data_IF_629302764570
#
_entry.id   IF_629302764570
#
_cell.length_a   1.000
_cell.length_b   1.000
_cell.length_c   1.000
_cell.angle_alpha   90.00
_cell.angle_beta   90.00
_cell.angle_gamma   90.00
#
_symmetry.space_group_name_H-M   'P 1'
#
loop_
_entity.id
_entity.type
_entity.pdbx_description
1 polymer ?
#
# COMPACT_ATOMS: atom_id res chain seq x y z
N UNK A 1 -3.21 -23.25 4.56
CA UNK A 1 -3.32 -24.62 4.15
C UNK A 1 -3.95 -24.62 2.69
N UNK A 2 -3.68 -25.88 1.85
CA UNK A 2 -4.62 -25.92 1.21
C UNK A 2 -6.33 -26.51 1.38
N UNK A 3 -6.76 -26.68 0.37
CA UNK A 3 -8.14 -27.05 0.54
C UNK A 3 -8.26 -28.84 0.77
N UNK A 4 -8.81 -29.22 1.84
CA UNK A 4 -8.76 -30.96 2.10
C UNK A 4 -7.22 -31.23 2.71
N UNK A 5 -6.75 -30.68 3.35
CA UNK A 5 -5.21 -31.25 3.95
C UNK A 5 -5.33 -31.26 5.66
N UNK A 6 -6.21 -30.51 5.95
CA UNK A 6 -6.86 -31.14 7.61
C UNK A 6 -7.58 -32.26 7.86
N UNK A 7 -6.89 -33.21 8.21
CA UNK A 7 -7.89 -34.41 8.05
C UNK A 7 -8.27 -34.78 9.62
N UNK A 8 -7.10 -34.54 10.60
CA UNK A 8 -7.44 -35.28 11.56
C UNK A 8 -7.31 -34.15 12.56
N UNK A 9 -7.85 -33.95 14.06
CA UNK A 9 -7.41 -33.37 15.44
C UNK A 9 -6.11 -33.78 16.27
N UNK A 10 -5.17 -32.88 16.60
CA UNK A 10 -4.07 -32.82 17.37
C UNK A 10 -4.29 -33.83 18.61
N UNK A 11 -5.76 -33.97 18.85
CA UNK A 11 -6.33 -34.82 20.24
C UNK A 11 -7.56 -35.81 19.58
N UNK A 12 -7.77 -36.74 20.16
CA UNK A 12 -8.38 -38.12 19.81
C UNK A 12 -9.54 -37.33 20.46
N UNK A 13 -10.90 -37.03 19.67
CA UNK A 13 -12.31 -37.03 20.30
C UNK A 13 -13.11 -37.99 20.41
N UNK A 14 -13.91 -38.52 21.50
CA UNK A 14 -14.50 -39.36 21.25
C UNK A 14 -15.96 -39.13 20.22
N UNK A 15 -16.01 -40.04 19.46
CA UNK A 15 -17.25 -39.82 18.50
C UNK A 15 -16.93 -39.33 17.23
N UNK A 16 -15.70 -38.24 17.09
CA UNK A 16 -15.74 -37.22 15.47
C UNK A 16 -15.07 -38.61 14.64
N UNK A 17 -16.12 -38.41 13.66
CA UNK A 17 -15.90 -39.41 12.29
C UNK A 17 -14.74 -38.50 11.32
N UNK A 18 -15.07 -37.74 11.17
CA UNK A 18 -13.85 -37.13 9.92
C UNK A 18 -13.80 -35.25 10.20
N UNK A 19 -12.51 -34.96 9.76
CA UNK A 19 -12.20 -33.50 9.51
C UNK A 19 -11.62 -32.99 8.55
N UNK A 20 -12.54 -31.76 7.53
CA UNK A 20 -11.95 -31.34 6.34
C UNK A 20 -12.02 -30.02 6.45
N UNK A 21 -11.02 -29.36 5.65
CA UNK A 21 -11.07 -27.92 5.35
C UNK A 21 -11.19 -28.30 4.37
N UNK A 22 -12.89 -27.62 3.63
CA UNK A 22 -13.36 -28.03 2.13
C UNK A 22 -13.06 -26.73 1.53
N UNK A 23 -12.62 -25.04 2.18
CA UNK A 23 -12.02 -24.08 1.45
C UNK A 23 -10.61 -24.08 1.85
N UNK A 24 -9.75 -23.89 1.05
CA UNK A 24 -7.74 -23.06 1.38
C UNK A 24 -8.20 -22.31 2.63
N UNK A 25 -7.17 -22.81 3.51
CA UNK A 25 -6.63 -21.64 4.82
C UNK A 25 -6.50 -20.08 3.77
N UNK A 26 -7.12 -18.75 3.74
CA UNK A 26 -6.77 -17.61 3.55
C UNK A 26 -5.88 -16.92 4.57
N UNK A 27 -5.52 -15.64 4.07
CA UNK A 27 -4.91 -14.88 5.05
C UNK A 27 -3.59 -14.58 6.46
N UNK A 28 -2.72 -16.27 5.83
CA UNK A 28 -1.21 -16.54 5.96
C UNK A 28 -0.53 -15.12 4.89
N UNK A 29 0.11 -14.91 6.14
CA UNK A 29 1.44 -14.11 5.51
C UNK A 29 3.09 -14.22 5.75
N UNK A 30 3.92 -14.20 4.89
CA UNK A 30 5.03 -14.43 5.50
C UNK A 30 5.98 -13.52 6.80
N UNK A 31 6.79 -14.06 7.01
CA UNK A 31 7.15 -13.52 8.34
C UNK A 31 7.63 -11.94 7.71
N UNK A 32 7.49 -11.22 8.44
CA UNK A 32 7.86 -9.25 8.05
C UNK A 32 8.93 -9.48 7.83
N UNK A 33 9.55 -8.95 6.79
CA UNK A 33 11.19 -8.23 6.60
C UNK A 33 11.18 -7.14 7.36
N UNK A 34 12.93 -7.48 7.69
CA UNK A 34 13.43 -6.40 8.66
C UNK A 34 13.40 -5.09 8.05
N UNK A 35 13.24 -5.09 6.48
CA UNK A 35 13.08 -3.40 6.38
C UNK A 35 11.65 -3.06 6.28
N UNK A 36 10.27 -4.09 5.76
CA UNK A 36 8.88 -3.43 6.20
C UNK A 36 8.71 -3.43 7.28
N UNK A 37 9.46 -3.87 8.49
CA UNK A 37 9.35 -3.55 9.91
C UNK A 37 9.46 -1.87 10.37
N UNK A 38 11.11 -1.63 9.97
CA UNK A 38 11.58 -0.47 9.70
C UNK A 38 11.02 0.66 9.31
N UNK A 39 10.32 0.42 8.09
CA UNK A 39 9.15 1.03 7.14
C UNK A 39 8.06 1.29 8.35
N UNK A 40 7.34 0.28 8.46
CA UNK A 40 5.99 0.43 9.33
C UNK A 40 6.35 1.38 10.81
N UNK A 41 7.38 0.80 11.29
CA UNK A 41 8.30 2.10 12.47
C UNK A 41 8.50 3.14 12.35
N UNK A 42 8.58 3.48 10.65
CA UNK A 42 8.97 5.47 10.67
C UNK A 42 7.62 5.74 10.13
N UNK A 43 6.63 5.03 9.59
CA UNK A 43 5.41 5.22 9.10
C UNK A 43 4.81 5.50 10.29
N UNK A 44 4.43 4.98 11.65
CA UNK A 44 4.47 4.86 13.09
C UNK A 44 4.60 6.54 13.71
N UNK A 45 5.95 6.86 13.92
CA UNK A 45 6.21 7.66 14.18
C UNK A 45 6.00 8.67 13.60
N UNK A 46 6.16 8.75 12.38
CA UNK A 46 5.35 9.87 11.20
C UNK A 46 4.10 10.53 11.97
N UNK A 47 3.17 9.59 12.31
CA UNK A 47 1.90 9.46 12.73
C UNK A 47 1.51 10.33 14.40
N UNK A 48 2.50 10.24 14.81
CA UNK A 48 3.00 11.05 15.80
C UNK A 48 2.16 12.39 15.72
N UNK A 49 2.76 13.28 15.10
CA UNK A 49 2.74 14.49 15.30
C UNK A 49 1.05 14.94 14.75
N UNK A 50 0.39 14.34 14.01
CA UNK A 50 -0.90 14.33 13.65
C UNK A 50 -0.41 15.87 12.30
N UNK A 51 -1.86 15.98 11.40
CA UNK A 51 -1.81 17.15 10.85
C UNK A 51 -0.81 17.52 9.98
N UNK A 52 0.48 17.30 10.20
CA UNK A 52 1.59 17.80 9.24
C UNK A 52 1.62 16.48 7.47
N UNK A 53 2.17 17.30 6.90
CA UNK A 53 2.21 16.62 5.19
C UNK A 53 2.21 15.04 5.41
N UNK A 54 3.68 14.78 6.29
CA UNK A 54 4.11 13.30 6.35
C UNK A 54 2.76 12.34 7.40
N UNK A 55 2.63 12.96 7.81
CA UNK A 55 1.42 12.30 9.01
C UNK A 55 0.18 11.47 8.12
N UNK A 56 -0.02 12.92 6.82
CA UNK A 56 -1.40 12.45 6.05
C UNK A 56 -0.87 11.48 5.32
N UNK A 57 0.26 11.44 4.62
CA UNK A 57 1.09 10.48 3.81
C UNK A 57 1.65 9.39 4.00
N UNK A 58 1.31 9.39 5.83
CA UNK A 58 1.44 7.63 6.26
C UNK A 58 0.15 6.91 6.70
N UNK A 59 -0.71 8.14 6.91
CA UNK A 59 -2.12 7.51 7.12
C UNK A 59 -2.55 6.83 5.84
N UNK A 60 -2.56 7.40 4.59
CA UNK A 60 -2.74 7.03 3.43
C UNK A 60 -2.40 5.63 3.27
N UNK A 61 -0.95 5.56 3.58
CA UNK A 61 -0.27 4.21 3.14
C UNK A 61 -0.63 3.40 4.10
N UNK A 62 -1.07 3.49 5.56
CA UNK A 62 -1.49 2.84 6.71
C UNK A 62 -2.69 2.31 6.23
N UNK A 63 -3.80 2.72 5.60
CA UNK A 63 -5.14 2.77 5.19
C UNK A 63 -5.23 1.22 4.24
N UNK A 64 -5.97 0.39 4.78
CA UNK A 64 -6.42 -0.98 4.14
C UNK A 64 -7.62 -0.70 3.72
N UNK A 65 -8.14 -0.88 2.32
CA UNK A 65 -8.93 -1.33 1.82
C UNK A 65 -10.07 -2.28 2.07
N UNK A 66 -11.27 -2.25 2.05
CA UNK A 66 -12.30 -3.35 2.16
C UNK A 66 -11.94 -4.77 1.33
N UNK A 67 -10.97 -4.90 0.47
CA UNK A 67 -10.48 -6.23 0.22
C UNK A 67 -8.83 -6.21 0.27
N UNK A 68 -8.49 -5.81 1.33
CA UNK A 68 -7.47 -5.86 2.09
C UNK A 68 -6.31 -5.06 0.62
N UNK A 69 -6.35 -4.29 0.00
CA UNK A 69 -5.76 -3.78 -0.68
C UNK A 69 -5.07 -2.49 0.17
N UNK A 70 -4.04 -2.24 -0.38
CA UNK A 70 -3.06 -0.68 0.19
C UNK A 70 -2.80 0.09 -0.84
N UNK A 71 -2.30 1.30 -0.36
CA UNK A 71 -1.64 2.16 -1.34
C UNK A 71 -0.36 2.11 -1.43
N UNK A 72 0.39 2.30 -2.39
CA UNK A 72 1.57 1.68 -2.30
C UNK A 72 2.04 3.06 -2.55
N UNK A 73 1.96 4.16 -3.14
CA UNK A 73 2.55 5.49 -2.55
C UNK A 73 1.34 6.61 -2.48
N UNK A 74 1.67 7.68 -1.62
CA UNK A 74 0.91 8.44 -1.38
C UNK A 74 1.66 10.44 -1.89
N UNK A 75 0.97 10.95 -1.92
CA UNK A 75 1.06 12.50 -2.51
C UNK A 75 0.39 13.10 -1.68
N UNK A 76 0.63 14.51 -1.07
CA UNK A 76 0.08 15.02 0.01
C UNK A 76 0.55 16.38 -0.75
N UNK A 77 -0.46 17.26 -1.33
CA UNK A 77 0.12 18.90 -2.27
C UNK A 77 -1.15 19.67 -1.10
N UNK A 78 -0.05 21.07 -0.45
CA UNK A 78 -0.72 21.93 0.26
C UNK A 78 -0.73 23.41 -0.77
N UNK A 79 -1.11 24.71 -0.09
CA UNK A 79 -0.73 25.74 -0.81
C UNK A 79 0.40 25.74 -0.94
N UNK A 80 1.57 25.31 -0.09
CA UNK A 80 2.93 26.06 -0.06
C UNK A 80 3.63 25.14 -1.69
N UNK A 81 3.11 24.21 -1.66
CA UNK A 81 3.91 22.87 -2.80
C UNK A 81 2.75 23.13 -4.45
N UNK A 82 1.54 23.70 -4.13
CA UNK A 82 0.61 23.98 -4.84
C UNK A 82 -0.07 25.13 -4.43
N UNK A 83 0.51 26.52 -5.41
CA UNK A 83 0.35 27.94 -5.08
C UNK A 83 -1.29 28.29 -5.43
N UNK A 84 -1.85 27.52 -6.27
CA UNK A 84 -2.73 27.74 -7.05
C UNK A 84 -4.24 26.92 -5.59
N UNK A 85 -3.76 26.07 -4.65
CA UNK A 85 -4.54 25.68 -3.80
C UNK A 85 -5.04 26.80 -2.94
N UNK A 86 -6.64 26.60 -2.45
CA UNK A 86 -7.25 27.69 -1.54
C UNK A 86 -6.06 27.10 -0.18
N UNK A 87 -5.86 28.02 0.35
CA UNK A 87 -5.50 27.99 2.17
C UNK A 87 -6.56 27.48 2.76
N UNK A 88 -6.09 26.04 3.81
CA UNK A 88 -6.85 25.40 4.40
C UNK A 88 -7.26 24.24 3.33
N UNK A 89 -6.70 23.93 2.15
CA UNK A 89 -7.15 22.92 1.42
C UNK A 89 -5.82 21.90 0.80
N UNK A 90 -6.03 20.71 1.00
CA UNK A 90 -4.92 19.74 0.74
C UNK A 90 -5.29 19.01 -0.26
N UNK A 91 -4.71 18.51 -1.18
CA UNK A 91 -4.73 17.08 -1.96
C UNK A 91 -4.08 16.48 -1.94
N UNK A 92 -4.65 15.22 -2.05
CA UNK A 92 -3.80 14.08 -1.71
C UNK A 92 -4.18 12.99 -2.97
N UNK A 93 -3.02 12.26 -3.02
CA UNK A 93 -3.13 11.50 -4.48
C UNK A 93 -2.70 10.49 -3.90
N UNK A 94 -3.61 8.92 -4.13
CA UNK A 94 -3.37 7.56 -3.67
C UNK A 94 -3.05 6.61 -5.02
N UNK A 95 -1.94 6.15 -5.04
CA UNK A 95 -1.16 5.02 -5.98
C UNK A 95 -1.62 3.62 -5.29
N UNK A 96 -1.89 2.62 -6.10
CA UNK A 96 -1.92 1.35 -5.80
C UNK A 96 -0.82 0.71 -6.66
N UNK A 97 0.46 1.55 -7.24
CA UNK A 97 0.98 1.18 -8.37
C UNK A 97 1.17 1.02 -9.45
N UNK A 98 -0.21 0.65 -9.83
CA UNK A 98 -1.25 0.21 -10.68
C UNK A 98 -1.87 1.53 -11.12
N UNK A 99 -1.87 2.72 -10.95
CA UNK A 99 -3.31 3.53 -11.12
C UNK A 99 -4.77 3.05 -11.28
N UNK A 100 -4.82 2.07 -10.27
CA UNK A 100 -6.47 1.32 -10.80
C UNK A 100 -6.69 1.88 -8.98
N UNK A 101 -6.21 2.31 -8.39
CA UNK A 101 -6.51 2.25 -7.00
C UNK A 101 -8.49 2.36 -6.75
N UNK A 102 -8.96 1.16 -5.98
CA UNK A 102 -9.91 1.45 -5.73
C UNK A 102 -10.83 2.15 -5.26
N UNK A 103 -11.92 2.32 -5.03
CA UNK A 103 -12.92 3.28 -4.54
C UNK A 103 -12.80 3.01 -2.87
N UNK A 104 -12.70 1.79 -2.55
CA UNK A 104 -13.00 1.36 -1.24
C UNK A 104 -11.71 1.82 -0.59
N UNK A 105 -10.50 1.51 -1.28
CA UNK A 105 -9.04 2.37 -1.20
C UNK A 105 -9.27 3.56 -1.09
N UNK A 106 -9.73 4.51 -1.21
CA UNK A 106 -9.77 6.10 -1.73
C UNK A 106 -10.57 6.45 -0.20
N UNK A 107 -11.83 5.23 -0.53
CA UNK A 107 -12.55 5.62 0.75
C UNK A 107 -12.20 5.65 2.15
N UNK A 108 -10.55 4.44 2.80
CA UNK A 108 -10.51 4.13 3.35
C UNK A 108 -9.40 5.23 3.94
N UNK A 109 -8.41 5.51 2.44
CA UNK A 109 -8.06 7.15 2.60
C UNK A 109 -8.41 8.20 3.47
N UNK A 110 -9.85 8.29 2.78
CA UNK A 110 -10.46 9.82 3.28
C UNK A 110 -10.50 9.67 4.74
N UNK A 111 -11.06 8.43 5.08
CA UNK A 111 -11.12 7.89 6.63
C UNK A 111 -10.46 7.82 7.73
N UNK A 112 -9.27 7.41 6.68
CA UNK A 112 -7.54 7.79 7.99
C UNK A 112 -6.97 9.25 8.02
N UNK A 113 -7.30 9.79 6.50
CA UNK A 113 -7.34 11.58 6.80
C UNK A 113 -8.08 11.86 7.36
N UNK A 114 -8.70 12.03 7.29
CA UNK A 114 -10.08 12.33 8.76
C UNK A 114 -9.16 12.63 10.08
N UNK A 115 -9.38 11.04 10.10
CA UNK A 115 -8.60 10.84 12.00
C UNK A 115 -7.26 11.75 12.04
N UNK A 116 -6.83 12.30 11.15
CA UNK A 116 -5.57 12.65 11.29
C UNK A 116 -4.98 14.05 10.90
N UNK A 117 -6.28 14.79 10.04
CA UNK A 117 -6.56 16.03 9.77
C UNK A 117 -6.70 17.22 10.83
N UNK A 118 -5.54 18.70 10.49
CA UNK A 118 -6.03 19.96 11.23
C UNK A 118 -7.62 20.09 11.35
N UNK A 119 -8.58 20.74 12.62
CA UNK A 119 -9.44 21.20 12.15
C UNK A 119 -9.36 22.33 11.09
N UNK A 120 -10.69 22.47 10.51
CA UNK A 120 -10.89 23.36 9.62
C UNK A 120 -9.83 22.66 8.10
N UNK A 121 -9.24 21.72 8.24
CA UNK A 121 -8.56 21.07 6.76
C UNK A 121 -9.56 20.87 6.02
N UNK A 122 -9.68 20.61 4.46
CA UNK A 122 -10.63 20.18 3.95
C UNK A 122 -9.17 19.57 3.08
N UNK A 123 -9.33 17.75 2.95
CA UNK A 123 -8.67 17.15 1.86
C UNK A 123 -9.38 16.77 0.81
N UNK A 124 -8.45 16.68 -0.50
CA UNK A 124 -9.73 16.26 -1.21
C UNK A 124 -8.89 14.94 -1.81
N UNK A 125 -9.07 13.51 -1.90
CA UNK A 125 -8.69 12.79 -2.49
C UNK A 125 -8.97 12.27 -3.91
N UNK A 126 -7.92 11.83 -4.16
CA UNK A 126 -7.84 11.56 -5.66
C UNK A 126 -6.62 10.18 -6.00
N UNK A 127 -7.67 9.51 -6.63
CA UNK A 127 -6.79 8.54 -7.68
C UNK A 127 -5.88 8.43 -8.48
N UNK A 128 -4.05 8.55 -8.59
CA UNK A 128 -3.33 8.80 -9.14
C UNK A 128 -3.48 7.81 -10.35
N UNK A 129 -3.25 8.65 -11.59
CA UNK A 129 -3.16 7.81 -13.04
C UNK A 129 -1.85 8.24 -13.19
N UNK A 130 -1.47 6.55 -13.64
CA UNK A 130 -0.21 6.26 -14.22
C UNK A 130 -0.35 7.05 -15.64
N UNK A 131 1.07 7.55 -16.10
CA UNK A 131 1.05 8.07 -17.21
C UNK A 131 2.59 7.25 -17.91
N UNK A 132 2.12 6.15 -18.93
CA UNK A 132 3.33 5.49 -19.45
C UNK A 132 4.63 6.92 -19.91
N UNK A 133 5.60 6.61 -19.54
CA UNK A 133 6.61 7.15 -19.91
C UNK A 133 7.52 6.29 -21.07
N UNK A 134 7.92 6.25 -22.03
CA UNK A 134 8.84 5.82 -22.90
C UNK A 134 10.00 6.37 -22.69
N UNK A 135 11.03 4.96 -22.09
CA UNK A 135 12.54 5.49 -21.70
C UNK A 135 13.49 4.60 -22.43
N UNK A 136 14.25 5.29 -23.24
CA UNK A 136 15.37 4.87 -24.26
C UNK A 136 16.84 4.61 -23.63
N UNK A 137 17.55 4.03 -22.84
CA UNK A 137 18.60 3.54 -22.18
C UNK A 137 19.60 3.02 -23.26
N UNK A 138 20.86 3.55 -22.87
CA UNK A 138 22.06 3.48 -24.26
C UNK A 138 23.12 2.53 -22.88
N UNK A 139 23.40 1.19 -22.91
CA UNK A 139 24.13 0.62 -21.98
C UNK A 139 25.87 0.44 -22.42
N UNK A 140 26.47 0.72 -22.26
CA UNK A 140 28.10 0.37 -22.66
C UNK A 140 28.72 -1.17 -21.42
N UNK A 141 28.67 -2.36 -21.68
CA UNK A 141 29.07 -3.13 -21.06
C UNK A 141 29.26 -4.51 -22.17
N UNK A 142 29.90 -5.65 -21.46
CA UNK A 142 29.48 -7.47 -22.23
C UNK A 142 28.03 -7.67 -22.31
N UNK A 143 27.78 -8.00 -23.60
CA UNK A 143 26.25 -8.40 -24.27
C UNK A 143 25.86 -9.05 -23.38
N UNK A 144 26.41 -10.57 -22.65
CA UNK A 144 26.00 -11.10 -21.16
C UNK A 144 25.09 -10.62 -20.26
N UNK A 145 25.51 -9.07 -20.17
CA UNK A 145 24.42 -8.37 -19.34
C UNK A 145 23.48 -8.23 -19.69
N UNK A 146 22.91 -8.08 -20.64
CA UNK A 146 22.15 -6.97 -21.01
C UNK A 146 20.46 -7.76 -20.46
N UNK A 147 20.43 -8.75 -20.17
CA UNK A 147 18.86 -9.74 -19.70
C UNK A 147 19.23 -8.58 -18.63
N UNK A 148 19.90 -8.47 -17.66
CA UNK A 148 19.79 -8.23 -16.46
C UNK A 148 20.05 -7.16 -16.42
N UNK A 149 20.67 -6.12 -16.86
CA UNK A 149 20.36 -4.72 -17.01
C UNK A 149 19.16 -4.42 -17.46
N UNK A 150 18.40 -4.71 -18.60
CA UNK A 150 16.80 -4.97 -18.84
C UNK A 150 15.85 -5.04 -17.70
N UNK A 151 16.20 -6.44 -17.18
CA UNK A 151 15.28 -6.26 -15.63
C UNK A 151 15.75 -5.56 -14.61
N UNK A 152 16.72 -4.96 -14.33
CA UNK A 152 17.10 -4.21 -13.50
C UNK A 152 16.13 -2.67 -14.09
N UNK A 153 16.65 -2.60 -15.12
CA UNK A 153 15.74 -1.36 -15.35
C UNK A 153 14.55 -1.53 -15.63
N UNK A 154 13.74 -2.28 -15.74
CA UNK A 154 11.89 -3.08 -15.96
C UNK A 154 11.60 -2.69 -14.24
N UNK A 155 12.45 -2.73 -13.17
CA UNK A 155 12.85 -3.03 -11.37
C UNK A 155 12.59 -1.61 -11.12
N UNK A 156 13.36 -1.16 -11.79
CA UNK A 156 13.70 0.19 -11.13
C UNK A 156 12.41 1.64 -11.48
N UNK A 157 11.97 1.35 -12.77
CA UNK A 157 10.81 2.22 -13.32
C UNK A 157 9.21 1.63 -12.87
#
# INVERSE_FOLDING_TARGET
APANTILYPRYSLPTLARVSNPVPATGGADEESLEDQKRRFALYIAQVHRATRVALEAAVLTAIGPNGERAREALVLDTVLRPCLPPGVVEVYVDDGYGTASEGLLQAAREAIEGMRAAGVYARVYRAQGRPVDVRVKVDGPEEALPSVEEAARRYL
#
